data_IF_613073802108
#
_entry.id   IF_613073802108
#
_cell.length_a   1.000
_cell.length_b   1.000
_cell.length_c   1.000
_cell.angle_alpha   90.00
_cell.angle_beta   90.00
_cell.angle_gamma   90.00
#
_symmetry.space_group_name_H-M   'P 1'
#
loop_
_entity.id
_entity.type
_entity.pdbx_description
1 polymer ?
#
# COMPACT_ATOMS: atom_id res chain seq x y z
N UNK A 1 -31.03 -60.72 16.17
CA UNK A 1 -29.41 -61.85 16.42
C UNK A 1 -28.24 -60.62 15.66
N UNK A 2 -27.40 -60.09 16.89
CA UNK A 2 -26.71 -60.70 18.22
C UNK A 2 -26.67 -58.90 19.02
N UNK A 3 -26.10 -59.48 20.89
CA UNK A 3 -26.21 -58.36 21.46
C UNK A 3 -24.93 -58.06 21.41
N UNK A 4 -24.16 -56.60 22.29
CA UNK A 4 -22.88 -56.63 22.72
C UNK A 4 -21.86 -57.46 23.26
N UNK A 5 -20.82 -57.15 23.50
CA UNK A 5 -20.37 -56.55 24.79
C UNK A 5 -19.31 -55.23 24.36
N UNK A 6 -19.24 -54.47 25.00
CA UNK A 6 -18.50 -53.93 26.73
C UNK A 6 -17.36 -54.40 26.51
N UNK A 7 -16.36 -54.14 26.70
CA UNK A 7 -14.98 -54.36 27.09
C UNK A 7 -14.57 -52.77 28.21
N UNK A 8 -14.86 -53.02 29.11
CA UNK A 8 -14.56 -52.05 30.45
C UNK A 8 -12.84 -52.87 30.67
N UNK A 9 -11.72 -52.03 31.17
CA UNK A 9 -10.83 -51.75 31.51
C UNK A 9 -9.26 -51.14 31.21
N UNK A 10 -8.58 -49.92 31.51
CA UNK A 10 -8.69 -50.41 32.74
C UNK A 10 -8.25 -49.13 32.88
N UNK A 11 -8.34 -48.56 34.95
CA UNK A 11 -7.94 -47.29 35.15
C UNK A 11 -5.99 -47.00 35.96
N UNK A 12 -5.48 -46.21 35.48
CA UNK A 12 -4.34 -45.88 35.79
C UNK A 12 -4.71 -44.74 37.04
N UNK A 13 -4.69 -45.67 38.53
CA UNK A 13 -4.63 -44.35 39.44
C UNK A 13 -3.17 -43.98 39.49
N UNK A 14 -3.10 -42.59 39.45
CA UNK A 14 -2.45 -41.62 39.74
C UNK A 14 -2.78 -41.05 40.99
N UNK A 15 -2.58 -41.95 42.48
CA UNK A 15 -2.65 -41.07 43.65
C UNK A 15 -1.45 -40.40 43.94
N UNK A 16 -1.15 -39.02 44.31
CA UNK A 16 -2.42 -38.00 44.49
C UNK A 16 -1.53 -36.74 45.29
N UNK A 17 -2.08 -35.41 45.40
CA UNK A 17 -1.82 -34.71 46.50
C UNK A 17 -2.49 -33.58 46.43
N UNK A 18 -3.40 -33.31 46.94
CA UNK A 18 -3.93 -31.68 47.86
C UNK A 18 -4.91 -31.38 47.18
N UNK A 19 -5.84 -31.24 47.61
CA UNK A 19 -7.36 -30.21 47.96
C UNK A 19 -6.94 -29.18 46.50
N UNK A 20 -7.72 -29.31 45.61
CA UNK A 20 -7.89 -28.14 44.25
C UNK A 20 -9.23 -28.20 44.48
N UNK A 21 -10.07 -27.31 44.83
CA UNK A 21 -11.53 -27.24 44.56
C UNK A 21 -11.95 -26.81 43.29
N UNK A 22 -12.31 -28.40 42.60
CA UNK A 22 -13.24 -28.26 41.42
C UNK A 22 -13.85 -27.22 41.25
N UNK A 23 -14.52 -26.35 42.00
CA UNK A 23 -15.15 -25.15 42.05
C UNK A 23 -14.51 -24.27 41.62
N UNK A 24 -13.07 -23.84 41.53
CA UNK A 24 -12.31 -22.99 41.07
C UNK A 24 -11.67 -22.92 39.84
N UNK A 25 -11.60 -24.49 39.17
CA UNK A 25 -11.85 -24.32 38.15
C UNK A 25 -12.44 -24.05 36.91
N UNK A 26 -13.63 -24.45 37.31
CA UNK A 26 -14.70 -24.17 36.41
C UNK A 26 -15.36 -22.95 36.70
N UNK A 27 -15.03 -22.17 37.55
CA UNK A 27 -15.08 -20.98 37.95
C UNK A 27 -14.20 -19.69 37.25
N UNK A 28 -12.78 -19.74 37.19
CA UNK A 28 -11.27 -19.43 36.20
C UNK A 28 -11.87 -19.84 34.40
N UNK A 29 -12.82 -20.76 34.29
CA UNK A 29 -12.75 -21.17 32.56
C UNK A 29 -13.98 -20.66 32.40
N UNK A 30 -14.70 -20.75 33.28
CA UNK A 30 -16.10 -20.00 33.01
C UNK A 30 -15.90 -17.73 32.85
N UNK A 31 -15.17 -17.54 34.18
CA UNK A 31 -14.27 -16.28 33.69
C UNK A 31 -13.55 -16.21 32.06
N UNK A 32 -12.94 -16.97 31.95
CA UNK A 32 -12.06 -17.07 30.84
C UNK A 32 -12.64 -17.06 28.97
N UNK A 33 -14.06 -17.25 29.15
CA UNK A 33 -14.99 -18.15 28.50
C UNK A 33 -16.18 -17.04 28.23
N UNK A 34 -16.34 -16.18 29.66
CA UNK A 34 -16.84 -14.76 29.64
C UNK A 34 -16.44 -13.72 28.60
N UNK A 35 -15.09 -13.96 28.86
CA UNK A 35 -14.36 -13.10 28.13
C UNK A 35 -13.70 -13.38 26.43
N UNK A 36 -13.84 -14.50 26.32
CA UNK A 36 -13.86 -15.16 24.90
C UNK A 36 -15.28 -14.30 24.51
N UNK A 37 -15.45 -12.96 23.97
CA UNK A 37 -16.73 -12.61 22.79
C UNK A 37 -16.80 -10.71 23.51
N UNK A 38 -16.15 -10.34 24.85
CA UNK A 38 -16.03 -9.27 25.27
C UNK A 38 -14.95 -8.35 25.01
N UNK A 39 -15.11 -7.64 24.03
CA UNK A 39 -14.70 -6.64 23.64
C UNK A 39 -13.86 -6.00 24.68
N UNK A 40 -12.38 -5.81 24.70
CA UNK A 40 -11.50 -5.34 25.82
C UNK A 40 -12.34 -3.66 25.66
N UNK A 41 -12.84 -3.23 27.17
CA UNK A 41 -13.65 -2.33 27.13
C UNK A 41 -13.11 -1.02 26.21
N UNK A 42 -13.27 -0.12 25.56
CA UNK A 42 -13.11 0.36 24.55
C UNK A 42 -11.97 0.94 25.29
N UNK A 43 -10.69 1.13 24.57
CA UNK A 43 -9.47 1.58 25.23
C UNK A 43 -9.81 2.86 24.83
N UNK A 44 -9.40 4.05 25.86
CA UNK A 44 -9.90 5.36 25.73
C UNK A 44 -10.11 5.59 24.71
N UNK A 45 -11.35 6.08 23.76
CA UNK A 45 -11.36 6.53 22.49
C UNK A 45 -10.10 7.49 22.03
N UNK A 46 -9.64 8.11 22.67
CA UNK A 46 -8.73 9.35 22.42
C UNK A 46 -6.85 8.88 22.30
N UNK A 47 -6.97 7.28 23.04
CA UNK A 47 -5.55 6.78 23.27
C UNK A 47 -5.49 6.21 21.41
N UNK A 48 -6.61 5.73 20.70
CA UNK A 48 -6.55 5.12 19.40
C UNK A 48 -6.24 6.11 18.52
N UNK A 49 -6.66 7.45 18.43
CA UNK A 49 -6.53 8.58 17.33
C UNK A 49 -4.79 8.85 17.87
N UNK A 50 -4.29 9.29 19.41
CA UNK A 50 -3.13 9.21 19.76
C UNK A 50 -1.74 9.15 18.88
N UNK A 51 -1.36 8.05 18.53
CA UNK A 51 -0.36 7.61 17.56
C UNK A 51 -0.38 8.04 16.06
N UNK A 52 -1.48 8.25 15.66
CA UNK A 52 -1.93 8.99 14.70
C UNK A 52 -1.48 10.62 14.54
N UNK A 53 -1.59 11.30 15.74
CA UNK A 53 -1.02 12.27 15.94
C UNK A 53 0.07 12.33 16.01
N UNK A 54 0.58 11.95 16.94
CA UNK A 54 2.11 11.78 17.30
C UNK A 54 3.23 11.92 16.31
N UNK A 55 2.79 11.68 14.79
CA UNK A 55 3.22 11.34 13.66
C UNK A 55 3.16 12.31 12.79
N UNK A 56 4.27 12.45 11.97
CA UNK A 56 4.41 14.12 11.28
C UNK A 56 3.60 13.73 9.54
N UNK A 57 2.93 12.36 9.09
CA UNK A 57 2.61 12.09 8.20
C UNK A 57 0.83 12.32 7.82
N UNK A 58 0.70 12.22 6.84
CA UNK A 58 -1.08 12.72 6.44
C UNK A 58 -1.41 11.74 6.19
N UNK A 59 -1.00 10.25 5.48
CA UNK A 59 -1.48 9.28 5.28
C UNK A 59 -2.50 8.43 5.79
N UNK A 60 -1.48 8.13 6.94
CA UNK A 60 -2.19 7.52 8.33
C UNK A 60 -3.64 8.17 8.63
N UNK A 61 -3.83 9.23 8.60
CA UNK A 61 -5.12 10.09 9.12
C UNK A 61 -5.97 9.81 7.58
N UNK A 62 -5.88 9.90 6.35
CA UNK A 62 -6.57 9.78 5.34
C UNK A 62 -7.00 8.32 5.58
N UNK A 63 -6.01 7.45 5.71
CA UNK A 63 -6.66 6.14 5.67
C UNK A 63 -7.57 5.66 7.31
N UNK A 64 -7.03 6.18 7.89
CA UNK A 64 -8.19 6.19 9.31
C UNK A 64 -9.73 6.70 8.70
N UNK A 65 -9.18 7.47 8.06
CA UNK A 65 -11.17 8.28 7.80
C UNK A 65 -11.95 7.35 6.61
N UNK A 66 -11.04 6.72 5.88
CA UNK A 66 -11.30 5.97 4.90
C UNK A 66 -11.79 4.66 5.79
N UNK A 67 -11.37 4.00 6.41
CA UNK A 67 -11.94 2.66 7.24
C UNK A 67 -13.18 2.91 7.75
N UNK A 68 -13.25 3.75 8.45
CA UNK A 68 -13.88 4.36 9.60
C UNK A 68 -15.20 5.09 9.25
N UNK A 69 -15.18 5.33 7.85
CA UNK A 69 -15.98 6.40 7.17
C UNK A 69 -18.23 6.32 7.76
N UNK A 70 -18.39 4.82 7.34
CA UNK A 70 -19.59 4.61 8.15
C UNK A 70 -19.89 4.37 9.36
N UNK A 71 -18.45 4.67 10.13
CA UNK A 71 -18.83 4.08 11.69
C UNK A 71 -19.50 5.28 12.66
N UNK A 72 -20.72 5.51 13.14
CA UNK A 72 -21.49 6.55 13.59
C UNK A 72 -21.44 6.45 14.88
N UNK A 73 -20.42 5.39 15.78
CA UNK A 73 -20.03 5.44 16.92
C UNK A 73 -18.54 6.45 16.90
N UNK A 74 -18.06 6.54 16.07
CA UNK A 74 -16.56 7.35 15.19
C UNK A 74 -16.35 8.58 15.00
N UNK A 75 -17.86 9.10 15.08
CA UNK A 75 -18.24 10.67 14.26
C UNK A 75 -17.25 11.60 15.41
N UNK A 76 -17.13 11.69 16.18
CA UNK A 76 -15.96 12.66 17.38
C UNK A 76 -15.09 12.47 16.91
N UNK A 77 -14.54 11.29 16.94
CA UNK A 77 -13.33 10.98 16.71
C UNK A 77 -12.35 11.13 15.08
N UNK A 78 -13.51 11.13 14.47
CA UNK A 78 -13.48 11.28 12.40
C UNK A 78 -13.51 13.00 12.65
N UNK A 79 -13.68 13.31 13.39
CA UNK A 79 -13.93 14.57 13.00
C UNK A 79 -12.77 15.07 13.69
N UNK A 80 -12.14 15.01 14.64
CA UNK A 80 -10.66 15.43 15.27
C UNK A 80 -9.66 14.92 14.33
N UNK A 81 -9.59 13.43 13.48
CA UNK A 81 -8.17 13.43 12.39
C UNK A 81 -8.84 13.81 11.19
N UNK A 82 -9.63 14.24 10.72
CA UNK A 82 -9.86 15.02 9.65
C UNK A 82 -9.81 16.16 10.02
N UNK A 83 -10.02 17.38 10.99
CA UNK A 83 -9.24 18.64 11.14
C UNK A 83 -7.98 18.63 11.37
N UNK A 84 -7.17 17.60 11.71
CA UNK A 84 -5.54 17.42 11.77
C UNK A 84 -5.68 17.01 10.39
N UNK A 85 -5.99 16.39 9.88
CA UNK A 85 -5.84 16.06 8.08
C UNK A 85 -5.19 17.34 7.51
N UNK A 86 -6.45 18.11 7.83
CA UNK A 86 -6.78 19.50 7.26
C UNK A 86 -5.69 20.44 7.06
N UNK A 87 -5.94 20.50 8.75
CA UNK A 87 -4.31 21.81 9.24
C UNK A 87 -3.10 21.03 8.23
N UNK A 88 -2.80 19.82 8.57
CA UNK A 88 -1.37 19.35 7.52
C UNK A 88 -1.44 19.82 6.18
N UNK A 89 -2.89 19.00 5.75
CA UNK A 89 -2.87 19.74 4.11
C UNK A 89 -2.47 20.80 3.58
N UNK A 90 -3.62 21.77 4.67
CA UNK A 90 -2.68 23.20 4.21
C UNK A 90 -1.96 23.96 4.88
N UNK A 91 -0.76 23.33 5.37
CA UNK A 91 0.74 23.63 5.89
C UNK A 91 1.23 23.32 4.34
N UNK A 92 1.05 22.14 3.42
CA UNK A 92 1.40 21.48 2.42
C UNK A 92 0.89 22.51 1.47
N UNK A 93 0.15 23.09 1.64
CA UNK A 93 -0.75 23.68 0.11
C UNK A 93 0.06 25.30 0.01
N UNK A 94 0.84 25.49 1.20
CA UNK A 94 1.35 26.89 1.67
C UNK A 94 2.26 27.09 0.37
N UNK A 95 3.38 25.33 0.56
CA UNK A 95 4.67 25.33 -0.06
C UNK A 95 4.42 25.47 -1.44
N UNK A 96 3.08 25.10 -2.09
CA UNK A 96 2.93 24.97 -3.55
C UNK A 96 1.96 26.42 -3.69
N UNK A 97 1.53 27.31 -3.04
CA UNK A 97 1.43 28.65 -3.29
C UNK A 97 2.53 29.43 -3.49
N UNK A 98 2.99 28.97 -5.01
CA UNK A 98 4.08 30.15 -5.95
C UNK A 98 3.46 31.26 -6.54
N UNK A 99 3.82 32.33 -6.95
CA UNK A 99 3.83 33.40 -8.16
C UNK A 99 4.20 32.71 -9.45
N UNK A 100 4.77 31.70 -9.35
CA UNK A 100 4.68 30.43 -10.91
C UNK A 100 4.00 29.19 -10.54
N UNK A 101 2.76 29.21 -11.20
CA UNK A 101 2.08 28.01 -11.19
C UNK A 101 2.40 27.45 -12.30
N UNK A 102 2.68 25.88 -12.15
CA UNK A 102 3.41 25.13 -13.21
C UNK A 102 2.23 23.27 -13.59
N UNK A 103 2.40 22.89 -14.94
CA UNK A 103 2.14 21.29 -14.90
C UNK A 103 3.09 21.16 -13.83
N UNK A 104 3.96 21.30 -14.13
CA UNK A 104 5.32 20.19 -13.35
C UNK A 104 5.07 20.27 -11.58
N UNK A 105 5.06 21.58 -11.39
CA UNK A 105 4.42 21.65 -9.82
C UNK A 105 2.87 21.13 -9.65
N UNK A 106 1.81 20.77 -10.30
CA UNK A 106 0.94 20.31 -10.31
C UNK A 106 0.94 18.92 -10.14
N UNK A 107 1.90 18.08 -11.18
CA UNK A 107 2.30 16.69 -11.09
C UNK A 107 2.88 16.36 -10.19
N UNK A 108 3.97 17.20 -9.26
CA UNK A 108 4.87 17.09 -7.79
C UNK A 108 3.58 16.98 -7.16
N UNK A 109 2.96 17.72 -7.15
CA UNK A 109 1.62 17.90 -5.75
C UNK A 109 0.84 16.80 -6.02
N UNK A 110 0.38 16.36 -6.95
CA UNK A 110 -0.39 14.95 -7.01
C UNK A 110 0.61 13.65 -6.84
N UNK A 111 1.57 13.84 -6.73
CA UNK A 111 2.13 12.87 -6.67
C UNK A 111 2.40 12.86 -5.30
N UNK A 112 3.38 13.85 -4.70
CA UNK A 112 2.74 13.76 -2.92
C UNK A 112 1.85 13.40 -2.38
N UNK A 113 0.72 14.32 -2.63
CA UNK A 113 -0.38 14.71 -1.99
C UNK A 113 -1.64 14.21 -2.29
N UNK A 114 -1.74 13.51 -3.53
CA UNK A 114 -2.97 13.77 -4.13
C UNK A 114 -4.30 12.22 -3.74
N UNK A 115 -3.39 11.43 -2.30
CA UNK A 115 -4.32 10.55 -2.10
C UNK A 115 -5.14 11.30 -0.71
N UNK A 116 -3.98 12.30 0.24
CA UNK A 116 -4.15 12.77 1.26
C UNK A 116 -4.71 13.74 1.17
N UNK A 117 -4.80 14.88 0.45
CA UNK A 117 -4.99 16.02 0.41
C UNK A 117 -5.30 16.31 -1.59
N UNK A 118 -6.27 15.60 -1.86
CA UNK A 118 -7.10 15.52 -2.72
C UNK A 118 -7.56 17.05 -3.22
N UNK A 119 -8.48 17.60 -2.01
CA UNK A 119 -8.96 18.83 -2.64
C UNK A 119 -8.04 20.19 -3.03
N UNK A 120 -6.89 20.13 -1.66
CA UNK A 120 -6.17 21.34 -2.29
C UNK A 120 -5.11 20.97 -3.70
N UNK A 121 -4.65 19.74 -4.02
CA UNK A 121 -4.04 19.61 -5.44
C UNK A 121 -5.40 19.85 -6.56
N UNK A 122 -6.71 19.41 -6.19
CA UNK A 122 -7.59 20.46 -7.30
C UNK A 122 -7.57 21.26 -7.08
N UNK A 123 -7.89 22.39 -6.26
CA UNK A 123 -7.81 23.69 -5.79
C UNK A 123 -6.24 24.66 -6.67
N UNK A 124 -5.11 23.38 -6.86
CA UNK A 124 -3.89 24.20 -7.82
C UNK A 124 -4.04 23.74 -9.19
N UNK A 125 -4.90 22.49 -9.97
CA UNK A 125 -4.95 22.53 -10.84
C UNK A 125 -5.82 23.29 -11.63
N UNK A 126 -7.28 23.67 -10.39
CA UNK A 126 -8.18 24.99 -10.80
C UNK A 126 -7.48 25.92 -11.56
N UNK A 127 -6.64 26.29 -10.63
CA UNK A 127 -5.79 27.46 -10.81
C UNK A 127 -4.65 27.70 -12.00
N UNK A 128 -3.55 26.72 -12.20
CA UNK A 128 -3.42 26.35 -13.77
C UNK A 128 -3.76 26.03 -14.59
N UNK A 129 -5.16 25.70 -14.48
CA UNK A 129 -6.07 26.17 -15.85
C UNK A 129 -7.21 26.99 -15.92
N UNK A 130 -7.53 27.93 -14.59
CA UNK A 130 -7.65 29.00 -15.05
C UNK A 130 -6.41 30.60 -15.41
N UNK A 131 -4.82 29.86 -15.90
CA UNK A 131 -3.93 30.58 -16.34
C UNK A 131 -4.50 30.85 -17.91
N UNK A 132 -4.21 31.92 -18.45
CA UNK A 132 -3.66 32.31 -19.27
C UNK A 132 -2.99 31.47 -20.53
N UNK A 133 -3.35 30.40 -21.18
CA UNK A 133 -2.71 29.50 -21.93
C UNK A 133 -1.99 30.59 -23.04
N UNK A 134 -0.68 30.56 -23.31
CA UNK A 134 0.22 31.00 -23.89
C UNK A 134 0.22 30.48 -25.34
N UNK A 135 -0.64 30.45 -26.64
CA UNK A 135 -0.41 29.76 -27.79
C UNK A 135 0.51 28.63 -27.78
N UNK A 136 -0.35 26.90 -27.76
CA UNK A 136 0.85 25.97 -28.09
C UNK A 136 1.52 26.10 -29.17
N UNK A 137 2.79 26.12 -28.55
CA UNK A 137 4.36 25.77 -29.99
C UNK A 137 3.33 24.69 -31.24
N UNK A 138 3.28 25.32 -32.69
CA UNK A 138 3.10 24.32 -33.33
C UNK A 138 4.07 23.16 -33.65
N UNK A 139 4.34 22.32 -33.87
CA UNK A 139 5.23 21.19 -33.80
C UNK A 139 5.30 21.31 -35.84
N UNK A 140 6.61 21.75 -35.88
CA UNK A 140 7.04 21.38 -37.13
C UNK A 140 6.69 20.12 -38.37
N UNK A 141 5.98 20.35 -38.84
CA UNK A 141 5.99 18.58 -39.43
C UNK A 141 6.85 18.10 -40.41
N UNK A 142 7.40 16.90 -40.31
CA UNK A 142 8.32 15.81 -40.63
C UNK A 142 7.18 15.35 -41.89
N UNK A 143 7.70 15.47 -43.27
CA UNK A 143 6.91 14.60 -44.31
C UNK A 143 6.77 13.64 -44.53
N UNK A 144 6.11 12.81 -44.89
CA UNK A 144 5.22 12.53 -46.39
C UNK A 144 4.00 11.40 -46.11
N UNK A 145 2.99 11.01 -46.89
CA UNK A 145 2.28 11.87 -47.99
C UNK A 145 0.65 11.68 -47.17
N UNK A 146 0.23 12.93 -48.37
CA UNK A 146 -1.46 12.67 -47.73
C UNK A 146 -2.18 11.20 -48.36
N UNK A 147 -3.65 11.40 -47.66
CA UNK A 147 -4.54 11.49 -47.93
C UNK A 147 -5.38 11.66 -46.54
N UNK A 148 -6.68 12.71 -47.08
CA UNK A 148 -7.12 13.20 -46.27
C UNK A 148 -8.45 12.27 -46.07
N UNK A 149 -9.16 11.83 -45.03
CA UNK A 149 -10.88 12.06 -45.37
C UNK A 149 -11.12 11.47 -43.55
N UNK A 150 -11.95 12.10 -42.93
CA UNK A 150 -12.77 11.93 -41.95
C UNK A 150 -12.13 11.40 -40.65
N UNK A 151 -11.87 12.07 -39.48
CA UNK A 151 -12.78 11.81 -37.99
C UNK A 151 -13.35 10.19 -37.66
N UNK A 152 -12.16 9.14 -38.10
CA UNK A 152 -12.01 7.78 -36.84
C UNK A 152 -10.64 7.33 -36.58
N UNK A 153 -11.04 7.80 -35.09
CA UNK A 153 -9.69 7.66 -34.25
C UNK A 153 -9.57 5.86 -34.70
N UNK A 154 -9.28 5.03 -35.06
CA UNK A 154 -8.71 3.36 -34.82
C UNK A 154 -8.05 3.48 -33.46
N UNK A 155 -9.16 2.32 -33.01
CA UNK A 155 -9.17 1.93 -32.11
C UNK A 155 -7.86 0.75 -31.85
N UNK A 156 -7.55 -0.03 -33.11
CA UNK A 156 -6.33 -0.18 -33.65
C UNK A 156 -5.09 0.71 -33.47
N UNK A 157 -4.51 1.24 -33.97
CA UNK A 157 -3.72 2.29 -34.15
C UNK A 157 -3.50 2.48 -32.46
N UNK A 158 -3.90 3.12 -31.26
CA UNK A 158 -3.95 3.30 -29.89
C UNK A 158 -3.52 1.92 -29.62
N UNK A 159 -4.04 0.60 -29.34
CA UNK A 159 -3.85 -0.32 -29.25
C UNK A 159 -2.22 -0.80 -29.58
N UNK A 160 -2.13 -0.29 -30.94
CA UNK A 160 -0.63 -1.06 -31.27
C UNK A 160 0.40 -0.02 -30.38
N UNK A 161 0.06 1.33 -30.41
CA UNK A 161 0.78 2.29 -29.73
C UNK A 161 1.35 2.26 -27.77
N UNK A 162 0.04 1.45 -27.28
CA UNK A 162 0.01 0.98 -25.88
C UNK A 162 1.13 -0.04 -25.87
N UNK A 163 0.49 -1.00 -26.80
CA UNK A 163 1.65 -2.18 -27.03
C UNK A 163 3.14 -1.64 -26.96
N UNK A 164 3.76 -1.34 -27.61
CA UNK A 164 4.83 -0.38 -28.00
C UNK A 164 5.52 0.09 -26.37
N UNK A 165 4.31 0.80 -25.97
CA UNK A 165 4.87 1.47 -25.08
C UNK A 165 5.33 0.64 -23.91
N UNK A 166 4.68 -0.30 -23.46
CA UNK A 166 4.35 -1.39 -22.41
C UNK A 166 5.70 -2.12 -22.95
N UNK A 167 6.01 -2.40 -23.75
CA UNK A 167 7.61 -3.39 -24.20
C UNK A 167 8.75 -2.90 -24.21
N UNK A 168 8.69 -1.22 -24.64
CA UNK A 168 9.90 -0.34 -24.24
C UNK A 168 9.80 -0.24 -22.42
N UNK A 169 8.52 -0.15 -21.57
CA UNK A 169 8.73 0.35 -20.24
C UNK A 169 9.48 -1.31 -19.67
N UNK A 170 9.03 -2.48 -19.90
CA UNK A 170 9.55 -4.03 -19.70
C UNK A 170 11.12 -3.65 -20.30
N UNK A 171 11.51 -3.93 -21.30
CA UNK A 171 12.87 -3.91 -21.76
C UNK A 171 13.60 -3.17 -21.39
N UNK A 172 13.43 -1.91 -20.80
CA UNK A 172 14.69 -0.59 -20.43
C UNK A 172 14.65 -1.24 -18.89
N UNK A 173 13.75 -1.42 -18.72
CA UNK A 173 13.60 -2.00 -17.02
C UNK A 173 14.31 -3.10 -16.99
N UNK A 174 14.59 -4.15 -17.61
CA UNK A 174 15.11 -5.09 -17.61
C UNK A 174 16.85 -4.88 -18.33
N UNK A 175 17.02 -3.79 -18.74
CA UNK A 175 18.27 -3.65 -19.42
C UNK A 175 18.70 -2.05 -18.15
N UNK A 176 18.05 -1.86 -16.97
CA UNK A 176 18.22 -0.62 -16.01
C UNK A 176 18.58 0.08 -16.69
N UNK A 177 17.87 0.16 -17.58
CA UNK A 177 17.61 1.84 -18.41
C UNK A 177 16.79 2.75 -17.71
N UNK A 178 16.92 2.93 -16.65
CA UNK A 178 15.46 3.77 -15.66
C UNK A 178 15.01 5.33 -15.96
N UNK A 179 15.93 5.78 -16.54
CA UNK A 179 15.60 6.95 -17.15
C UNK A 179 14.40 7.05 -18.49
N UNK A 180 14.49 6.34 -19.22
CA UNK A 180 13.69 5.50 -20.61
C UNK A 180 12.89 4.60 -19.78
N UNK A 181 12.61 4.07 -19.05
CA UNK A 181 11.83 3.08 -18.33
C UNK A 181 11.05 3.80 -17.58
N UNK A 182 11.38 4.82 -16.66
CA UNK A 182 10.15 5.99 -16.29
C UNK A 182 9.34 6.22 -17.36
N UNK A 183 9.68 6.72 -18.04
CA UNK A 183 9.11 7.26 -19.50
C UNK A 183 8.14 6.55 -19.88
N UNK A 184 8.50 5.47 -20.57
CA UNK A 184 7.82 4.38 -20.82
C UNK A 184 6.79 3.85 -20.00
N UNK A 185 6.74 3.37 -18.91
CA UNK A 185 5.99 2.83 -17.87
C UNK A 185 4.72 3.28 -17.12
N UNK A 186 4.97 4.76 -17.58
CA UNK A 186 4.39 5.85 -16.96
C UNK A 186 2.73 5.37 -17.10
N UNK A 187 2.39 5.18 -18.65
CA UNK A 187 1.24 5.98 -19.39
C UNK A 187 0.40 3.99 -18.72
N UNK A 188 1.35 3.38 -18.94
CA UNK A 188 0.61 1.91 -19.15
C UNK A 188 0.16 1.55 -17.08
N UNK A 189 0.97 2.19 -16.14
CA UNK A 189 1.09 1.78 -15.10
C UNK A 189 -0.36 2.30 -14.39
N UNK A 190 -0.33 3.61 -15.24
CA UNK A 190 -1.76 4.72 -14.55
C UNK A 190 -2.61 3.92 -14.93
N UNK A 191 -2.85 3.43 -16.41
CA UNK A 191 -4.27 2.81 -16.77
C UNK A 191 -3.92 1.56 -16.26
N UNK A 192 -3.33 0.99 -15.08
CA UNK A 192 -4.13 -0.02 -14.58
C UNK A 192 -2.87 -1.45 -14.49
N UNK A 193 -1.91 -1.49 -15.73
CA UNK A 193 -0.99 -2.33 -16.17
C UNK A 193 -0.34 -3.01 -15.09
N UNK A 194 -0.55 -3.89 -14.57
CA UNK A 194 0.15 -4.85 -12.83
C UNK A 194 1.44 -4.94 -13.31
N UNK A 195 2.32 -4.83 -14.36
CA UNK A 195 3.67 -5.76 -14.57
C UNK A 195 4.35 -4.20 -14.82
N UNK A 196 3.37 -2.73 -15.60
CA UNK A 196 4.01 -1.53 -15.52
C UNK A 196 4.29 -1.18 -14.34
N UNK A 197 3.14 -1.26 -13.33
CA UNK A 197 3.54 -0.86 -12.04
C UNK A 197 4.39 -1.57 -11.00
N UNK A 198 4.44 -2.73 -11.37
CA UNK A 198 6.06 -3.36 -10.99
C UNK A 198 7.06 -2.77 -11.21
N UNK A 199 7.13 -2.61 -12.53
CA UNK A 199 8.23 -2.03 -12.90
C UNK A 199 8.60 -0.43 -12.39
N UNK A 200 7.73 -0.01 -12.42
CA UNK A 200 7.36 1.74 -11.77
C UNK A 200 7.94 1.33 -10.39
N UNK A 201 7.67 0.20 -9.32
CA UNK A 201 8.10 0.16 -8.59
C UNK A 201 9.67 -0.38 -7.91
N UNK A 202 9.90 -1.12 -8.93
CA UNK A 202 11.23 -1.07 -9.19
C UNK A 202 12.21 0.01 -9.17
N UNK A 203 11.94 0.63 -10.27
CA UNK A 203 12.50 2.29 -11.28
C UNK A 203 12.60 2.79 -10.05
N UNK A 204 11.42 3.06 -8.90
CA UNK A 204 11.76 4.36 -8.51
C UNK A 204 12.64 3.64 -7.22
N UNK A 205 12.40 2.57 -6.46
CA UNK A 205 13.51 1.82 -5.47
C UNK A 205 14.90 1.63 -5.89
N UNK A 206 15.16 1.34 -7.08
CA UNK A 206 16.71 1.87 -7.65
C UNK A 206 16.65 3.66 -7.87
N UNK A 207 16.19 4.24 -7.97
CA UNK A 207 16.46 5.48 -7.96
C UNK A 207 16.35 6.29 -6.74
N UNK A 208 16.43 5.37 -5.20
CA UNK A 208 15.74 5.80 -3.59
C UNK A 208 15.00 6.64 -3.53
N UNK A 209 13.74 6.30 -4.46
CA UNK A 209 12.72 7.36 -3.95
C UNK A 209 11.75 6.06 -3.59
N UNK A 210 11.88 5.53 -2.60
CA UNK A 210 11.31 4.37 -2.29
C UNK A 210 9.95 4.69 -1.26
N UNK A 211 9.46 6.12 -1.41
CA UNK A 211 7.79 6.20 -0.92
C UNK A 211 7.07 6.14 -2.62
N UNK A 212 7.95 6.64 -3.49
CA UNK A 212 7.34 5.66 -4.38
C UNK A 212 7.18 4.59 -5.29
N UNK A 213 8.20 4.33 -4.74
CA UNK A 213 8.09 2.50 -4.70
C UNK A 213 7.06 1.86 -4.04
N UNK A 214 7.05 2.39 -2.79
CA UNK A 214 6.02 1.80 -1.84
C UNK A 214 4.99 1.38 -2.27
N UNK A 215 4.40 2.68 -3.03
CA UNK A 215 3.09 2.94 -3.47
C UNK A 215 2.72 1.98 -5.07
N UNK A 216 3.83 1.80 -5.92
CA UNK A 216 3.14 1.34 -6.56
C UNK A 216 3.51 -0.53 -6.75
N UNK A 217 4.48 -0.92 -5.45
CA UNK A 217 4.45 -1.74 -5.44
C UNK A 217 3.53 -2.37 -4.23
N UNK A 218 2.34 -1.65 -4.01
CA UNK A 218 1.42 -1.84 -2.76
C UNK A 218 0.51 -2.09 -3.79
N UNK A 219 0.28 -1.54 -5.10
CA UNK A 219 -0.93 -1.98 -6.07
C UNK A 219 -1.00 -3.23 -7.18
N UNK A 220 0.79 -3.09 -7.31
CA UNK A 220 1.11 -4.15 -7.97
C UNK A 220 1.09 -5.83 -7.54
N UNK A 221 1.63 -5.68 -6.20
CA UNK A 221 2.18 -6.97 -5.11
C UNK A 221 1.02 -7.99 -4.95
N UNK A 222 -0.74 -7.81 -4.86
CA UNK A 222 -1.78 -9.00 -5.42
C UNK A 222 -1.39 -9.65 -6.04
N UNK A 223 -0.97 -9.30 -7.43
CA UNK A 223 -1.10 -10.09 -8.52
C UNK A 223 0.50 -10.14 -9.42
N UNK A 224 1.68 -9.25 -9.04
CA UNK A 224 3.07 -9.65 -9.11
C UNK A 224 3.53 -10.43 -8.07
N UNK A 225 4.77 -11.42 -8.18
CA UNK A 225 5.49 -11.45 -7.55
C UNK A 225 6.68 -10.65 -7.07
N UNK A 226 6.94 -10.34 -8.09
CA UNK A 226 7.65 -8.97 -8.02
C UNK A 226 7.71 -7.99 -6.61
N UNK A 227 6.50 -7.52 -7.34
CA UNK A 227 6.47 -6.51 -6.51
C UNK A 227 5.85 -7.01 -5.04
N UNK A 228 5.35 -7.90 -5.08
CA UNK A 228 5.21 -8.20 -3.58
C UNK A 228 6.61 -8.54 -2.85
N UNK A 229 7.83 -9.35 -3.97
CA UNK A 229 9.00 -9.39 -2.88
C UNK A 229 9.29 -8.38 -2.40
N UNK A 230 9.60 -7.11 -3.47
CA UNK A 230 10.02 -5.58 -3.38
C UNK A 230 8.87 -5.32 -1.54
N UNK A 231 7.53 -5.43 -1.92
CA UNK A 231 7.02 -4.41 -0.66
C UNK A 231 8.13 -5.55 0.54
N UNK A 232 7.96 -6.56 0.48
CA UNK A 232 8.22 -7.11 1.40
C UNK A 232 9.83 -6.85 2.14
N UNK A 233 10.81 -6.78 1.22
CA UNK A 233 11.87 -5.85 1.42
C UNK A 233 11.47 -4.93 1.88
N UNK A 234 10.66 -3.33 1.41
CA UNK A 234 10.56 -2.42 2.42
C UNK A 234 10.23 -2.30 3.04
N UNK A 235 8.98 -3.46 4.07
CA UNK A 235 8.51 -3.73 5.77
C UNK A 235 9.79 -4.50 6.34
N UNK A 236 10.79 -5.22 5.53
CA UNK A 236 11.48 -6.01 6.47
C UNK A 236 13.07 -4.82 7.08
N UNK A 237 13.25 -3.58 5.71
CA UNK A 237 14.34 -2.63 6.20
C UNK A 237 13.84 -1.29 6.71
N UNK A 238 12.26 -0.75 6.65
CA UNK A 238 11.69 0.52 6.76
C UNK A 238 12.41 1.04 5.41
N UNK A 239 12.42 1.06 4.47
CA UNK A 239 12.23 1.50 3.19
C UNK A 239 11.30 1.82 2.68
N UNK A 240 10.86 3.47 2.89
CA UNK A 240 9.46 4.03 2.84
C UNK A 240 8.69 3.75 3.66
N UNK A 241 8.49 2.58 4.17
CA UNK A 241 7.29 2.52 5.29
C UNK A 241 8.25 2.19 6.52
N UNK A 242 7.05 2.31 7.65
CA UNK A 242 7.95 1.77 9.25
C UNK A 242 8.62 -0.01 9.09
N UNK A 243 9.37 -0.22 9.89
CA UNK A 243 9.79 -1.66 9.43
C UNK A 243 8.90 -2.21 10.60
N UNK A 244 8.63 -3.35 9.59
CA UNK A 244 7.58 -4.31 10.23
C UNK A 244 8.05 -5.92 9.63
N UNK A 245 8.23 -6.75 10.29
CA UNK A 245 8.98 -8.55 10.09
C UNK A 245 7.84 -9.03 10.00
N UNK A 246 6.51 -8.61 10.65
CA UNK A 246 4.60 -9.50 10.51
C UNK A 246 4.49 -9.03 8.70
N UNK A 247 4.77 -8.34 8.71
CA UNK A 247 4.44 -7.08 7.42
C UNK A 247 5.10 -8.02 6.16
N UNK A 248 6.38 -7.86 6.30
CA UNK A 248 7.76 -8.58 5.40
C UNK A 248 7.50 -9.63 5.05
N UNK A 249 7.24 -10.74 6.17
CA UNK A 249 6.94 -12.24 5.95
C UNK A 249 5.53 -12.36 5.47
N UNK A 250 4.32 -11.70 5.55
CA UNK A 250 3.39 -11.78 4.95
C UNK A 250 3.24 -11.31 3.12
N UNK A 251 4.45 -10.77 3.10
CA UNK A 251 4.14 -10.47 1.33
C UNK A 251 5.70 -11.43 0.57
N UNK A 252 6.49 -11.28 1.60
CA UNK A 252 7.46 -12.74 1.07
C UNK A 252 6.64 -14.13 0.76
N UNK A 253 5.58 -14.33 1.65
CA UNK A 253 4.39 -15.19 1.49
C UNK A 253 4.04 -16.06 -0.03
N UNK A 254 3.44 -14.05 0.00
CA UNK A 254 2.72 -13.80 -1.32
C UNK A 254 4.00 -13.84 -2.35
N UNK A 255 4.58 -13.74 -2.67
CA UNK A 255 5.84 -13.35 -3.67
C UNK A 255 6.52 -15.21 -3.76
N UNK A 256 6.26 -16.00 -2.94
CA UNK A 256 6.32 -17.01 -3.25
C UNK A 256 5.54 -17.78 -4.02
N UNK A 257 3.89 -17.27 -3.53
CA UNK A 257 2.70 -18.18 -3.94
C UNK A 257 2.70 -17.97 -5.39
N UNK A 258 3.24 -16.86 -5.97
CA UNK A 258 3.53 -16.08 -6.99
C UNK A 258 4.42 -16.09 -8.14
N UNK A 259 5.05 -17.23 -7.29
CA UNK A 259 6.36 -17.67 -8.26
C UNK A 259 7.95 -16.96 -8.10
N UNK A 260 8.07 -15.92 -7.04
CA UNK A 260 9.47 -15.38 -7.08
C UNK A 260 10.54 -16.36 -6.25
N UNK A 261 11.65 -16.61 -7.26
CA UNK A 261 12.49 -17.61 -6.92
C UNK A 261 13.46 -17.13 -5.76
N UNK A 262 13.16 -15.84 -5.21
CA UNK A 262 13.67 -15.61 -4.25
C UNK A 262 13.39 -15.20 -2.96
N UNK A 263 11.94 -15.76 -2.27
CA UNK A 263 10.97 -14.83 -1.75
C UNK A 263 10.76 -16.27 -0.79
N UNK A 264 10.87 -17.22 -0.94
CA UNK A 264 11.17 -18.51 -0.13
C UNK A 264 12.55 -18.11 0.81
N UNK A 265 13.70 -17.85 0.23
CA UNK A 265 14.85 -17.66 1.25
C UNK A 265 14.72 -16.37 1.59
N UNK A 266 14.28 -15.22 1.34
CA UNK A 266 13.92 -14.46 1.90
C UNK A 266 13.04 -14.18 3.16
N UNK A 267 12.06 -15.02 3.30
CA UNK A 267 11.07 -15.40 4.11
C UNK A 267 12.26 -16.15 5.81
N UNK A 268 12.97 -17.08 5.00
CA UNK A 268 13.39 -18.01 5.85
C UNK A 268 14.77 -17.00 6.73
N UNK A 269 15.19 -16.16 5.91
CA UNK A 269 16.33 -15.13 6.47
C UNK A 269 15.47 -13.94 7.47
N UNK A 270 14.48 -13.73 7.16
CA UNK A 270 13.79 -12.98 7.87
C UNK A 270 13.04 -13.53 9.31
N UNK A 271 12.57 -14.65 9.09
CA UNK A 271 12.16 -15.90 10.86
C UNK A 271 13.56 -16.27 11.22
N UNK A 272 14.51 -16.67 10.57
CA UNK A 272 16.14 -17.21 10.76
C UNK A 272 16.62 -15.97 11.92
N UNK A 273 16.31 -14.65 11.21
CA UNK A 273 16.88 -13.61 12.23
C UNK A 273 16.67 -13.55 13.70
N UNK A 274 17.93 -13.56 14.54
CA UNK A 274 17.47 -13.42 15.88
C UNK A 274 16.70 -12.43 16.38
N UNK A 275 15.71 -12.07 17.26
CA UNK A 275 15.24 -11.06 17.20
C UNK A 275 16.40 -9.88 18.65
N UNK A 276 17.02 -9.46 17.86
CA UNK A 276 17.69 -8.17 18.41
C UNK A 276 18.92 -7.35 17.60
N UNK A 277 18.82 -8.07 16.28
CA UNK A 277 20.18 -7.26 15.42
C UNK A 277 19.79 -6.06 14.86
N UNK A 278 19.77 -5.00 15.90
CA UNK A 278 19.82 -3.87 15.47
C UNK A 278 21.45 -3.13 14.71
N UNK A 279 20.94 -3.15 13.73
CA UNK A 279 22.13 -2.93 12.55
C UNK A 279 22.34 -1.44 12.95
N UNK A 280 23.43 -0.52 13.79
CA UNK A 280 23.73 0.82 14.00
C UNK A 280 24.68 1.52 12.69
#
# INVERSE_FOLDING_TARGET
MYRLPVIVMSAVLIAGCGNLKTSDFLSRTGDALSKIGQRPPADDPDQEIKPLFDQPYIDPLTEHLQRYADDPARTAQLKQVSEERERRCAAVALRYNTDEITETGLATYRRGYGFSCPQDVAAYEARLEAMPQAPKPARQPVSEPLNNDSEVRDDKAQKVAVSRQLNDCYLLTRIRNFSGALAACRGPAEEGAVGAQASMAQIQNALGNHESAYRWARMAAPESGQAAYLLGEMYAQGRGVAQDKDMAAKWFRTAAELGHTGAENALDNLVSAPAGANVN
#
